data_IF_855088841721
#
_entry.id   IF_855088841721
#
_cell.length_a   1.000
_cell.length_b   1.000
_cell.length_c   1.000
_cell.angle_alpha   90.00
_cell.angle_beta   90.00
_cell.angle_gamma   90.00
#
_symmetry.space_group_name_H-M   'P 1'
#
loop_
_entity.id
_entity.type
_entity.pdbx_description
1 polymer ?
#
# COMPACT_ATOMS: atom_id res chain seq x y z
N UNK A 1 -42.88 -33.68 -17.35
CA UNK A 1 -42.57 -32.81 -15.99
C UNK A 1 -41.15 -32.01 -15.52
N UNK A 2 -40.49 -31.49 -16.11
CA UNK A 2 -39.07 -30.71 -15.76
C UNK A 2 -39.63 -29.60 -15.27
N UNK A 3 -39.12 -29.72 -13.81
CA UNK A 3 -38.84 -28.64 -12.56
C UNK A 3 -37.83 -27.74 -13.02
N UNK A 4 -37.74 -26.21 -13.54
CA UNK A 4 -37.27 -25.29 -13.45
C UNK A 4 -36.02 -25.01 -12.52
N UNK A 5 -34.74 -24.90 -12.16
CA UNK A 5 -34.34 -23.90 -10.49
C UNK A 5 -34.58 -22.78 -10.67
N UNK A 6 -34.64 -22.70 -9.48
CA UNK A 6 -35.50 -21.27 -8.77
C UNK A 6 -33.86 -20.26 -8.68
N UNK A 7 -33.90 -19.60 -9.62
CA UNK A 7 -32.37 -18.36 -9.19
C UNK A 7 -32.98 -17.60 -8.66
N UNK A 8 -32.87 -17.22 -6.78
CA UNK A 8 -33.13 -16.27 -6.24
C UNK A 8 -31.32 -16.04 -5.85
N UNK A 9 -30.56 -15.83 -6.64
CA UNK A 9 -29.57 -15.15 -6.09
C UNK A 9 -29.69 -13.70 -5.88
N UNK A 10 -29.32 -14.37 -3.96
CA UNK A 10 -29.74 -12.83 -3.29
C UNK A 10 -28.44 -11.97 -3.43
N UNK A 11 -28.32 -10.93 -4.18
CA UNK A 11 -27.27 -9.68 -4.34
C UNK A 11 -27.34 -9.11 -2.75
N UNK A 12 -26.24 -9.45 -2.19
CA UNK A 12 -26.02 -9.16 -1.10
C UNK A 12 -25.33 -7.67 -1.49
N UNK A 13 -26.57 -6.58 -1.34
CA UNK A 13 -25.93 -4.82 -1.34
C UNK A 13 -25.05 -5.11 -0.20
N UNK A 14 -23.96 -4.56 -0.27
CA UNK A 14 -22.66 -4.05 0.62
C UNK A 14 -23.10 -2.46 0.76
N UNK A 15 -23.77 -2.15 1.59
CA UNK A 15 -24.15 -1.07 2.00
C UNK A 15 -22.79 -0.14 2.77
N UNK A 16 -21.91 0.56 1.38
CA UNK A 16 -21.33 1.45 1.96
C UNK A 16 -21.77 2.46 2.85
N UNK A 17 -20.90 2.03 4.52
CA UNK A 17 -21.20 2.96 5.45
C UNK A 17 -20.46 4.15 5.11
N UNK A 18 -21.44 5.30 5.25
CA UNK A 18 -21.58 6.40 4.68
C UNK A 18 -21.00 6.78 6.54
N UNK A 19 -19.37 7.25 6.37
CA UNK A 19 -19.15 7.73 7.56
C UNK A 19 -19.17 9.44 7.71
N UNK A 20 -19.68 9.96 8.56
CA UNK A 20 -20.11 11.40 8.84
C UNK A 20 -19.31 11.80 9.89
N UNK A 21 -18.35 12.86 9.55
CA UNK A 21 -18.00 13.82 10.30
C UNK A 21 -19.09 14.83 10.68
N UNK A 22 -19.24 15.61 12.41
CA UNK A 22 -19.87 16.01 12.09
C UNK A 22 -19.05 17.36 13.64
N UNK A 23 -19.05 18.57 13.07
CA UNK A 23 -17.86 19.51 13.25
C UNK A 23 -19.25 20.82 14.01
N UNK A 24 -18.91 20.90 15.69
CA UNK A 24 -19.99 21.57 15.99
C UNK A 24 -19.14 22.57 16.53
N UNK A 25 -19.75 23.83 16.09
CA UNK A 25 -19.16 25.13 16.87
C UNK A 25 -19.13 25.54 18.18
N UNK A 26 -18.19 26.61 18.85
CA UNK A 26 -17.99 26.85 19.83
C UNK A 26 -17.61 25.70 21.01
N UNK A 27 -16.82 24.82 20.46
CA UNK A 27 -15.87 23.96 21.41
C UNK A 27 -14.31 24.90 21.52
N UNK A 28 -14.37 24.63 22.78
CA UNK A 28 -12.87 25.40 23.37
C UNK A 28 -12.06 24.37 22.90
N UNK A 29 -10.65 24.58 22.47
CA UNK A 29 -9.28 24.37 21.78
C UNK A 29 -8.29 24.11 23.45
N UNK A 30 -8.11 23.36 24.00
CA UNK A 30 -6.84 23.14 24.92
C UNK A 30 -5.24 22.64 24.03
N UNK A 31 -4.68 23.10 24.42
CA UNK A 31 -3.14 23.05 24.04
C UNK A 31 -2.64 21.28 24.45
N UNK A 32 -2.34 20.59 23.40
CA UNK A 32 -1.69 19.35 24.15
C UNK A 32 -0.24 18.64 23.27
N UNK A 33 0.51 18.03 24.16
CA UNK A 33 1.66 17.49 23.74
C UNK A 33 0.91 16.41 22.57
N UNK A 34 1.94 16.63 21.64
CA UNK A 34 1.15 15.19 20.48
C UNK A 34 3.12 15.08 19.97
N UNK A 35 3.47 13.80 19.89
CA UNK A 35 4.55 12.76 19.84
C UNK A 35 3.80 12.80 18.36
N UNK A 36 4.36 13.29 17.39
CA UNK A 36 4.78 13.18 15.51
C UNK A 36 5.06 11.89 15.32
N UNK A 37 4.49 10.78 14.75
CA UNK A 37 5.35 9.86 13.92
C UNK A 37 6.08 9.99 13.18
N UNK A 38 6.91 8.75 12.72
CA UNK A 38 7.77 8.76 12.04
C UNK A 38 6.83 8.88 10.61
N UNK A 39 6.77 9.64 9.14
CA UNK A 39 6.18 9.18 7.80
C UNK A 39 5.65 7.77 7.65
N UNK A 40 5.30 7.28 7.37
CA UNK A 40 4.72 6.00 6.75
C UNK A 40 5.39 5.89 4.95
N UNK A 41 4.60 7.24 4.34
CA UNK A 41 4.98 7.01 2.69
C UNK A 41 6.57 7.30 3.07
N UNK A 42 7.12 8.00 3.73
CA UNK A 42 8.81 8.13 3.60
C UNK A 42 9.51 7.20 3.78
N UNK A 43 9.23 6.35 4.91
CA UNK A 43 9.45 4.90 5.36
C UNK A 43 9.21 3.77 4.22
N UNK A 44 8.32 3.59 3.71
CA UNK A 44 8.11 3.09 2.58
C UNK A 44 9.44 2.63 1.36
N UNK A 45 10.17 3.60 1.01
CA UNK A 45 11.18 3.62 0.28
C UNK A 45 12.14 2.92 0.95
N UNK A 46 12.51 3.09 2.61
CA UNK A 46 13.25 2.32 3.29
C UNK A 46 13.30 1.28 3.40
N UNK A 47 12.20 0.89 3.33
CA UNK A 47 11.63 -0.53 3.60
C UNK A 47 11.62 -1.29 2.30
N UNK A 48 11.17 -1.06 0.92
CA UNK A 48 12.01 -1.39 -0.21
C UNK A 48 13.40 -1.50 -0.21
N UNK A 49 13.75 -0.48 0.07
CA UNK A 49 15.06 -0.91 -0.15
C UNK A 49 15.90 -1.28 0.80
N UNK A 50 15.57 -1.71 2.20
CA UNK A 50 16.47 -3.42 2.47
C UNK A 50 16.11 -4.60 2.12
N UNK A 51 14.34 -4.40 1.82
CA UNK A 51 14.33 -5.74 0.99
C UNK A 51 15.25 -6.38 -0.21
N UNK A 52 15.19 -5.48 -1.01
CA UNK A 52 15.59 -5.61 -2.34
C UNK A 52 17.80 -5.90 -2.41
N UNK A 53 18.25 -4.66 -1.55
CA UNK A 53 19.46 -5.04 -1.23
C UNK A 53 20.08 -6.03 -0.26
N UNK A 54 20.70 -6.65 -0.97
CA UNK A 54 21.69 -7.80 -0.39
C UNK A 54 22.33 -7.57 0.73
N UNK A 55 21.68 -8.46 2.10
CA UNK A 55 22.52 -8.25 3.41
C UNK A 55 22.13 -7.02 3.90
N UNK A 56 21.56 -6.47 3.58
CA UNK A 56 20.49 -5.22 4.34
C UNK A 56 19.79 -6.15 5.65
N UNK A 57 19.80 -4.90 7.02
CA UNK A 57 19.08 -5.01 8.14
C UNK A 57 18.66 -3.62 9.12
N UNK A 58 17.75 -2.91 8.40
CA UNK A 58 17.40 -1.82 9.11
C UNK A 58 16.13 -1.87 9.75
N UNK A 59 16.33 -0.91 11.18
CA UNK A 59 14.80 -0.67 11.91
C UNK A 59 14.45 0.73 12.19
N UNK A 60 13.39 0.63 11.12
CA UNK A 60 12.55 1.86 11.43
C UNK A 60 12.11 2.28 12.95
N UNK A 61 12.52 3.16 13.36
CA UNK A 61 11.86 3.54 15.03
C UNK A 61 10.48 4.98 14.66
N UNK A 62 9.50 4.32 15.61
CA UNK A 62 8.13 5.14 15.43
C UNK A 62 7.43 5.54 14.24
N UNK A 63 7.42 4.83 13.46
CA UNK A 63 6.47 4.76 12.11
C UNK A 63 4.97 4.53 12.67
N UNK A 64 4.32 5.98 11.77
CA UNK A 64 2.56 5.74 11.85
C UNK A 64 2.34 4.59 10.97
N UNK A 65 1.87 3.78 12.03
CA UNK A 65 1.13 2.27 11.33
C UNK A 65 -0.06 2.30 11.79
N UNK A 66 -1.03 3.63 11.25
CA UNK A 66 -2.78 3.75 10.64
C UNK A 66 -2.57 2.72 9.30
N UNK A 67 -3.80 1.30 9.87
CA UNK A 67 -4.10 0.42 9.13
C UNK A 67 -4.80 1.03 7.58
N UNK A 68 -5.32 2.36 7.94
CA UNK A 68 -5.35 3.03 6.34
C UNK A 68 -4.38 3.53 5.42
N UNK A 69 -2.86 3.54 5.87
CA UNK A 69 -1.64 3.87 5.25
C UNK A 69 -0.80 3.03 5.01
N UNK A 70 -1.48 1.82 5.61
CA UNK A 70 0.00 0.60 5.89
C UNK A 70 -0.46 -0.63 4.76
N UNK A 71 -1.22 -0.50 3.86
CA UNK A 71 -1.73 -1.59 3.07
C UNK A 71 -0.16 -1.81 2.21
N UNK A 72 0.36 -1.33 2.15
CA UNK A 72 1.87 -2.13 1.39
C UNK A 72 2.65 -2.56 2.33
N UNK A 73 2.36 -2.52 3.50
CA UNK A 73 3.43 -4.23 4.64
C UNK A 73 2.98 -5.08 4.46
N UNK A 74 1.17 -4.82 4.30
CA UNK A 74 0.57 -6.43 3.51
C UNK A 74 0.59 -6.57 2.57
N UNK A 75 0.90 -5.90 1.44
CA UNK A 75 1.15 -6.53 0.01
C UNK A 75 2.79 -7.24 0.35
N UNK A 76 3.47 -5.97 0.73
CA UNK A 76 5.05 -7.20 1.11
C UNK A 76 5.00 -8.25 1.46
N UNK A 77 4.40 -8.29 2.90
CA UNK A 77 3.92 -10.03 3.64
C UNK A 77 3.88 -10.89 2.54
N UNK A 78 2.61 -10.61 1.72
CA UNK A 78 2.37 -11.27 0.82
C UNK A 78 3.40 -11.82 -0.37
N UNK A 79 4.06 -10.68 -0.56
CA UNK A 79 5.68 -11.19 -1.74
C UNK A 79 6.39 -11.82 -0.83
N UNK A 80 6.27 -12.34 0.22
CA UNK A 80 7.55 -12.70 0.72
C UNK A 80 8.52 -12.09 2.07
N UNK A 81 7.95 -10.87 1.94
CA UNK A 81 8.81 -9.63 2.77
C UNK A 81 9.35 -10.29 4.18
N UNK A 82 10.45 -10.16 4.33
CA UNK A 82 10.74 -10.01 6.12
C UNK A 82 10.61 -9.19 6.66
N UNK A 83 9.26 -8.98 7.12
CA UNK A 83 9.48 -7.60 7.93
C UNK A 83 8.28 -8.11 9.48
N UNK A 84 9.17 -7.06 10.29
CA UNK A 84 8.47 -7.48 11.80
C UNK A 84 8.29 -5.95 12.34
N UNK A 85 7.21 -6.38 12.88
CA UNK A 85 6.68 -5.09 13.91
C UNK A 85 6.55 -5.45 15.23
N UNK A 86 7.49 -4.44 15.32
CA UNK A 86 7.69 -4.39 17.53
C UNK A 86 7.00 -3.24 17.88
N UNK A 87 7.42 -3.15 19.33
CA UNK A 87 7.10 -2.09 20.25
C UNK A 87 5.96 -1.21 19.87
N UNK A 88 5.01 -1.40 19.65
CA UNK A 88 3.49 -1.10 18.77
C UNK A 88 3.05 -0.05 19.92
N UNK A 89 3.01 0.91 20.04
CA UNK A 89 2.06 1.88 20.71
C UNK A 89 1.08 2.29 20.38
N UNK A 90 0.04 2.22 21.23
CA UNK A 90 -1.92 2.69 21.00
C UNK A 90 -1.86 4.24 21.17
N UNK A 91 -1.26 5.27 20.81
CA UNK A 91 -1.52 6.65 21.31
C UNK A 91 -2.62 7.04 20.36
N UNK A 92 -2.54 8.43 20.30
CA UNK A 92 -3.44 9.59 19.80
C UNK A 92 -3.10 8.98 18.10
N UNK A 93 -1.65 8.59 17.42
CA UNK A 93 -1.44 7.95 16.50
C UNK A 93 -0.89 7.00 16.57
N UNK A 94 -1.23 5.90 16.30
CA UNK A 94 -0.81 4.57 16.29
C UNK A 94 0.65 4.00 15.75
N UNK A 95 1.59 3.78 16.56
CA UNK A 95 3.21 3.95 16.01
C UNK A 95 3.92 2.58 16.35
N UNK A 96 4.86 2.18 15.71
CA UNK A 96 5.52 1.28 15.86
C UNK A 96 6.72 0.85 15.53
N UNK A 97 8.31 0.03 15.57
CA UNK A 97 9.28 -0.08 15.42
C UNK A 97 8.70 -1.05 14.15
N UNK A 98 9.40 -0.62 13.11
CA UNK A 98 9.68 -2.21 11.96
C UNK A 98 11.00 -2.38 11.45
N UNK A 99 11.39 -3.71 11.65
CA UNK A 99 12.56 -4.40 11.51
C UNK A 99 12.29 -4.85 10.48
N UNK A 100 13.18 -4.54 9.14
CA UNK A 100 12.95 -5.22 7.42
C UNK A 100 14.34 -5.81 7.73
N UNK A 101 14.83 -6.76 6.89
CA UNK A 101 15.61 -7.78 6.49
C UNK A 101 15.49 -7.68 4.48
N UNK A 102 16.55 -8.10 4.15
CA UNK A 102 16.50 -8.53 2.65
C UNK A 102 16.09 -9.62 2.49
N UNK A 103 14.78 -10.24 1.69
CA UNK A 103 14.23 -10.97 1.21
C UNK A 103 14.12 -11.30 0.13
N UNK A 104 13.62 -12.49 -0.78
CA UNK A 104 13.41 -13.03 -1.85
C UNK A 104 11.74 -12.51 -2.39
N UNK A 105 11.53 -11.92 -3.02
CA UNK A 105 10.18 -11.18 -3.23
C UNK A 105 9.55 -11.74 -4.54
N UNK A 106 8.46 -11.95 -4.24
CA UNK A 106 7.86 -13.12 -5.39
C UNK A 106 6.67 -11.66 -6.33
N UNK A 107 6.27 -12.45 -7.10
CA UNK A 107 5.22 -11.56 -8.22
C UNK A 107 3.69 -12.02 -6.98
N UNK A 108 3.02 -11.08 -7.23
CA UNK A 108 1.89 -11.23 -7.26
C UNK A 108 0.65 -11.06 -8.09
N UNK A 109 -0.80 -10.73 -8.01
CA UNK A 109 -1.43 -10.44 -8.57
C UNK A 109 -2.51 -9.32 -7.45
N UNK A 110 -1.99 -7.85 -7.93
CA UNK A 110 -2.75 -6.84 -6.33
C UNK A 110 -3.86 -7.46 -6.54
N UNK A 111 -4.91 -7.16 -5.21
CA UNK A 111 -6.34 -6.92 -5.29
C UNK A 111 -6.50 -5.33 -5.25
N UNK A 112 -7.36 -5.23 -6.54
CA UNK A 112 -7.78 -3.64 -6.62
C UNK A 112 -8.46 -2.93 -5.84
N UNK A 113 -9.08 -3.36 -4.79
CA UNK A 113 -9.46 -3.40 -3.57
C UNK A 113 -8.88 -2.50 -2.45
N UNK A 114 -7.34 -2.75 -2.23
CA UNK A 114 -6.25 -2.15 -1.87
C UNK A 114 -5.63 -0.75 -2.43
N UNK A 115 -5.68 -0.86 -4.07
CA UNK A 115 -5.38 0.62 -4.40
C UNK A 115 -5.61 1.78 -4.01
N UNK A 116 -7.06 2.10 -3.17
CA UNK A 116 -7.38 3.11 -2.40
C UNK A 116 -6.39 3.51 -1.09
N UNK A 117 -5.68 2.60 -0.39
CA UNK A 117 -4.67 2.67 0.70
C UNK A 117 -3.55 2.30 0.25
N UNK A 118 -3.19 2.42 -1.07
CA UNK A 118 -1.94 2.21 -2.11
C UNK A 118 -1.38 3.60 -2.80
N UNK A 119 -2.47 4.25 -3.01
CA UNK A 119 -2.26 4.66 -4.09
C UNK A 119 -0.67 5.79 -4.24
N UNK A 120 -0.56 6.34 -2.91
CA UNK A 120 0.67 7.20 -2.61
C UNK A 120 2.51 6.04 -2.55
N UNK A 121 1.97 4.64 -2.62
CA UNK A 121 3.05 4.21 -1.89
C UNK A 121 3.08 3.01 -3.05
N UNK A 122 2.31 2.84 -4.38
CA UNK A 122 2.35 2.51 -5.90
C UNK A 122 3.55 2.46 -6.53
N UNK A 123 3.92 3.75 -6.01
CA UNK A 123 5.65 4.18 -7.34
C UNK A 123 6.82 3.39 -6.57
N UNK A 124 7.12 3.08 -5.36
CA UNK A 124 7.64 2.21 -4.64
C UNK A 124 7.43 0.59 -4.50
N UNK A 125 6.10 0.53 -5.31
CA UNK A 125 5.41 -0.93 -5.09
C UNK A 125 6.06 -1.73 -7.03
N UNK A 126 5.72 -0.63 -7.48
CA UNK A 126 6.62 -0.95 -8.99
C UNK A 126 7.51 -1.26 -9.03
N UNK A 127 8.95 -0.54 -8.32
CA UNK A 127 10.30 -1.00 -7.73
C UNK A 127 10.68 -2.64 -7.06
N UNK A 128 9.79 -2.37 -6.00
CA UNK A 128 9.63 -4.12 -5.45
C UNK A 128 9.18 -5.16 -6.26
N UNK A 129 8.52 -4.82 -7.16
CA UNK A 129 7.70 -5.82 -8.14
C UNK A 129 8.86 -5.89 -8.99
N UNK A 130 9.52 -5.10 -9.79
CA UNK A 130 11.27 -5.14 -10.51
C UNK A 130 11.84 -6.07 -10.21
N UNK A 131 12.01 -6.70 -8.82
CA UNK A 131 12.94 -7.52 -8.59
C UNK A 131 12.27 -8.44 -7.62
N UNK A 132 10.52 -8.78 -8.05
CA UNK A 132 10.04 -9.98 -7.43
C UNK A 132 10.60 -10.95 -8.48
N UNK A 133 10.33 -12.04 -8.34
CA UNK A 133 10.38 -13.38 -9.43
C UNK A 133 8.88 -13.66 -9.69
N UNK A 134 9.21 -14.27 -11.12
CA UNK A 134 7.79 -13.64 -11.49
C UNK A 134 7.33 -12.86 -12.32
N UNK A 135 5.97 -12.31 -12.52
CA UNK A 135 5.17 -11.60 -13.18
C UNK A 135 4.10 -10.93 -12.41
N UNK A 136 4.25 -9.77 -11.78
CA UNK A 136 3.40 -9.12 -10.77
C UNK A 136 2.56 -8.15 -11.84
N UNK A 137 1.28 -8.31 -11.28
CA UNK A 137 0.00 -8.13 -11.75
C UNK A 137 -0.91 -6.74 -11.24
N UNK A 138 -0.51 -5.45 -11.44
CA UNK A 138 -1.00 -3.88 -10.84
C UNK A 138 -2.42 -3.34 -11.77
N UNK A 139 -3.28 -3.50 -11.22
CA UNK A 139 -4.43 -2.99 -12.12
C UNK A 139 -5.25 -1.72 -11.15
N UNK A 140 -6.31 -1.04 -12.00
CA UNK A 140 -6.79 0.00 -11.11
C UNK A 140 -6.46 1.08 -10.59
N UNK A 141 -4.90 1.29 -10.80
CA UNK A 141 -3.86 2.69 -10.72
C UNK A 141 -4.30 3.35 -11.03
N UNK A 142 -5.89 4.10 -12.54
CA UNK A 142 -5.70 4.76 -12.99
C UNK A 142 -5.29 6.02 -12.74
N UNK A 143 -6.17 6.07 -11.30
CA UNK A 143 -5.96 7.65 -10.32
C UNK A 143 -4.27 8.36 -10.22
N UNK A 144 -3.29 7.58 -10.98
CA UNK A 144 -1.93 7.78 -10.57
C UNK A 144 -1.71 8.89 -11.66
N UNK A 145 -2.42 8.98 -12.72
CA UNK A 145 -2.45 9.29 -14.12
C UNK A 145 -2.66 11.06 -13.54
N UNK A 146 -3.49 11.51 -12.94
CA UNK A 146 -4.42 12.66 -12.48
C UNK A 146 -4.09 13.01 -11.24
N UNK A 147 -2.85 12.64 -10.50
CA UNK A 147 -1.81 13.51 -9.54
C UNK A 147 -1.36 14.40 -9.78
N UNK A 148 -0.60 15.47 -9.59
CA UNK A 148 0.55 16.45 -10.16
C UNK A 148 1.09 16.30 -11.16
N UNK A 149 1.54 14.94 -11.27
CA UNK A 149 1.83 14.25 -12.84
C UNK A 149 1.52 13.36 -13.43
N UNK A 150 1.36 12.34 -14.18
CA UNK A 150 1.22 11.42 -14.48
C UNK A 150 2.50 10.47 -14.09
N UNK A 151 1.85 10.08 -12.97
CA UNK A 151 2.81 8.91 -11.82
C UNK A 151 3.42 7.71 -12.85
N UNK A 152 1.94 7.27 -13.26
CA UNK A 152 2.36 5.96 -13.87
C UNK A 152 3.18 6.25 -15.09
N UNK A 153 3.10 6.86 -16.06
CA UNK A 153 3.90 7.20 -17.25
C UNK A 153 5.50 7.59 -16.69
N UNK A 154 5.15 8.07 -15.70
CA UNK A 154 6.49 8.58 -15.42
C UNK A 154 7.76 7.22 -14.53
N UNK A 155 7.08 6.52 -13.78
CA UNK A 155 7.43 4.70 -13.34
C UNK A 155 7.17 3.98 -14.20
N UNK A 156 6.55 3.75 -15.76
CA UNK A 156 7.04 3.39 -17.00
C UNK A 156 8.27 3.61 -17.68
N UNK A 157 8.32 5.05 -17.77
CA UNK A 157 9.57 5.72 -18.43
C UNK A 157 10.87 5.27 -17.19
N UNK A 158 11.34 5.52 -15.91
CA UNK A 158 11.90 4.93 -14.91
C UNK A 158 12.37 3.47 -15.55
N UNK A 159 11.14 2.77 -14.91
CA UNK A 159 11.55 1.24 -15.14
C UNK A 159 12.26 0.64 -16.67
N UNK A 160 11.72 1.28 -17.71
CA UNK A 160 12.20 1.41 -18.95
C UNK A 160 13.47 1.97 -19.02
N UNK A 161 14.17 2.98 -18.42
CA UNK A 161 15.62 3.34 -18.74
C UNK A 161 16.26 2.54 -18.01
N UNK A 162 15.49 1.54 -16.73
CA UNK A 162 16.27 0.69 -15.91
C UNK A 162 16.38 -0.87 -16.78
N UNK A 163 16.23 -0.90 -17.75
CA UNK A 163 16.00 -1.70 -18.25
C UNK A 163 14.80 -3.48 -18.27
N UNK A 164 14.00 -2.83 -17.12
CA UNK A 164 13.07 -3.63 -16.40
C UNK A 164 12.07 -4.12 -18.01
N UNK A 165 11.88 -5.39 -17.87
CA UNK A 165 10.41 -5.60 -18.45
C UNK A 165 9.25 -5.30 -17.71
N UNK A 166 8.16 -4.84 -19.06
CA UNK A 166 6.64 -4.27 -17.90
C UNK A 166 5.96 -4.64 -19.47
N UNK A 167 4.56 -4.24 -19.35
CA UNK A 167 3.66 -4.02 -20.23
C UNK A 167 3.06 -2.80 -19.22
N UNK A 168 2.72 -1.51 -19.86
CA UNK A 168 1.99 0.05 -19.19
C UNK A 168 0.42 -0.49 -19.47
N UNK A 169 -0.30 -0.04 -19.28
CA UNK A 169 -1.90 0.08 -19.56
C UNK A 169 -2.35 1.26 -19.10
N UNK A 170 -3.67 1.65 -19.36
CA UNK A 170 -4.26 2.95 -18.59
C UNK A 170 -4.75 2.66 -17.21
N UNK A 171 -4.50 1.84 -16.39
CA UNK A 171 -4.56 1.95 -15.04
C UNK A 171 -3.60 0.89 -14.58
N UNK A 172 -2.57 0.85 -15.25
CA UNK A 172 -1.57 -0.12 -14.69
C UNK A 172 -0.51 -0.77 -15.45
N UNK A 173 0.32 -1.61 -14.42
CA UNK A 173 1.62 -2.34 -14.64
C UNK A 173 2.00 -3.50 -14.40
N UNK A 174 2.29 -4.61 -15.74
CA UNK A 174 2.71 -5.99 -15.54
C UNK A 174 3.88 -6.10 -15.65
#
# INVERSE_FOLDING_TARGET
LRKEPDESEEQEEIEDEKKTIKIFPSQEFYSTNIDIPGDFSSASFLIVAALIIPNSEITLKNIGINPSRTALLKVLVEMGANIKINNVKENIERTADILIKTSSLNAIVLDEKLIPNLIDELPILFIASAFAKGKTIIRGAGELRTKESDRLEAMSNALGNLGVKFQSYRDGID
#
